data_IF_218344051473
#
_entry.id   IF_218344051473
#
_cell.length_a   1.000
_cell.length_b   1.000
_cell.length_c   1.000
_cell.angle_alpha   90.00
_cell.angle_beta   90.00
_cell.angle_gamma   90.00
#
_symmetry.space_group_name_H-M   'P 1'
#
loop_
_entity.id
_entity.type
_entity.pdbx_description
1 polymer ?
#
# COMPACT_ATOMS: atom_id res chain seq x y z
N UNK A 1 27.82 24.95 -11.04
CA UNK A 1 26.27 24.27 -10.78
C UNK A 1 26.02 23.71 -10.08
N UNK A 2 25.20 23.84 -9.15
CA UNK A 2 24.84 23.13 -7.67
C UNK A 2 24.16 22.29 -8.37
N UNK A 3 23.95 20.94 -8.44
CA UNK A 3 23.09 19.67 -8.72
C UNK A 3 22.81 18.92 -7.15
N UNK A 4 21.31 18.95 -7.36
CA UNK A 4 20.53 17.88 -5.78
C UNK A 4 20.17 16.73 -6.46
N UNK A 5 20.79 15.54 -5.91
CA UNK A 5 19.76 14.18 -6.28
C UNK A 5 19.54 13.38 -4.78
N UNK A 6 18.12 13.41 -4.68
CA UNK A 6 17.78 12.25 -3.52
C UNK A 6 16.93 11.60 -4.42
N UNK A 7 17.59 10.21 -3.65
CA UNK A 7 16.78 9.09 -3.76
C UNK A 7 15.56 8.34 -2.75
N UNK A 8 14.59 8.14 -3.08
CA UNK A 8 13.77 7.13 -1.90
C UNK A 8 13.18 5.96 -2.07
N UNK A 9 13.00 5.26 -1.23
CA UNK A 9 12.52 3.71 -1.52
C UNK A 9 11.33 3.72 -0.77
N UNK A 10 10.36 3.58 -1.70
CA UNK A 10 8.81 2.97 -1.03
C UNK A 10 8.72 1.51 -1.10
N UNK A 11 8.64 0.83 0.66
CA UNK A 11 8.22 -0.42 0.51
C UNK A 11 7.02 -0.44 1.03
N UNK A 12 5.89 -1.48 0.28
CA UNK A 12 4.92 -1.63 1.14
C UNK A 12 4.49 -3.39 1.16
N UNK A 13 3.57 -3.58 2.22
CA UNK A 13 3.26 -5.09 2.61
C UNK A 13 1.68 -4.95 2.63
N UNK A 14 1.05 -6.08 2.68
CA UNK A 14 -0.30 -6.19 2.33
C UNK A 14 -0.15 -7.87 3.67
N UNK A 15 -1.40 -8.00 4.22
CA UNK A 15 -1.77 -8.77 5.16
C UNK A 15 -3.68 -9.18 5.20
N UNK A 16 -3.77 -9.90 5.30
CA UNK A 16 -5.42 -10.47 5.22
C UNK A 16 -5.60 -10.41 6.68
N UNK A 17 -6.73 -10.11 6.70
CA UNK A 17 -7.23 -9.37 8.33
C UNK A 17 -7.10 -11.38 8.96
N UNK A 18 -8.14 -12.36 8.06
CA UNK A 18 -8.61 -13.91 8.63
C UNK A 18 -6.95 -14.71 9.11
N UNK A 19 -5.27 -13.53 8.76
CA UNK A 19 -4.57 -14.75 8.66
C UNK A 19 -4.21 -15.58 7.56
N UNK A 20 -5.36 -15.32 6.88
CA UNK A 20 -4.69 -16.56 5.77
C UNK A 20 -4.07 -16.03 4.42
N UNK A 21 -3.42 -16.44 3.50
CA UNK A 21 -2.60 -16.26 2.23
C UNK A 21 -3.33 -15.00 1.36
N UNK A 22 -2.74 -14.50 0.89
CA UNK A 22 -3.05 -13.36 -0.27
C UNK A 22 -3.36 -14.26 -1.49
N UNK A 23 -4.53 -13.59 -1.71
CA UNK A 23 -5.26 -14.33 -3.10
C UNK A 23 -4.75 -13.80 -4.04
N UNK A 24 -3.95 -15.00 -5.19
CA UNK A 24 -3.15 -13.55 -6.27
C UNK A 24 -4.00 -13.21 -7.15
N UNK A 25 -5.50 -13.42 -7.12
CA UNK A 25 -6.19 -12.65 -8.14
C UNK A 25 -6.58 -11.46 -7.68
N UNK A 26 -6.07 -10.92 -6.47
CA UNK A 26 -6.52 -9.73 -5.57
C UNK A 26 -4.82 -8.46 -5.38
N UNK A 27 -3.66 -9.31 -5.85
CA UNK A 27 -2.99 -8.70 -5.73
C UNK A 27 -2.82 -7.74 -6.28
N UNK A 28 -3.27 -7.58 -7.70
CA UNK A 28 -3.00 -6.45 -8.80
C UNK A 28 -3.93 -4.75 -8.14
N UNK A 29 -5.03 -5.72 -7.52
CA UNK A 29 -5.85 -4.49 -6.71
C UNK A 29 -5.56 -3.87 -5.52
N UNK A 30 -4.57 -4.56 -4.62
CA UNK A 30 -3.85 -4.20 -3.50
C UNK A 30 -2.69 -3.27 -3.77
N UNK A 31 -1.98 -3.44 -5.04
CA UNK A 31 -0.98 -2.68 -5.39
C UNK A 31 -1.70 -1.44 -5.89
N UNK A 32 -2.47 -1.15 -6.56
CA UNK A 32 -3.24 0.14 -6.96
C UNK A 32 -3.69 1.02 -5.84
N UNK A 33 -4.38 0.02 -4.71
CA UNK A 33 -4.71 0.59 -3.31
C UNK A 33 -3.78 1.37 -2.83
N UNK A 34 -2.54 0.58 -2.84
CA UNK A 34 -1.45 0.74 -2.23
C UNK A 34 -1.18 1.93 -2.82
N UNK A 35 -0.43 1.89 -3.82
CA UNK A 35 0.21 3.16 -5.22
C UNK A 35 -0.59 4.59 -4.67
N UNK A 36 -1.74 4.50 -5.08
CA UNK A 36 -2.82 5.43 -4.67
C UNK A 36 -2.79 5.87 -3.11
N UNK A 37 -3.26 5.58 -1.99
CA UNK A 37 -3.02 5.67 -0.93
C UNK A 37 -1.44 6.60 -0.15
N UNK A 38 -0.47 5.70 -0.88
CA UNK A 38 0.75 6.25 -0.51
C UNK A 38 1.21 7.94 -0.97
N UNK A 39 0.42 7.80 -2.47
CA UNK A 39 0.70 8.91 -3.47
C UNK A 39 -0.32 10.14 -2.50
N UNK A 40 -1.07 9.96 -1.87
CA UNK A 40 -1.91 10.87 -1.81
C UNK A 40 -1.28 11.47 0.03
N UNK A 41 -0.58 10.21 0.67
CA UNK A 41 -0.31 10.84 2.28
C UNK A 41 1.42 11.46 1.99
N UNK A 42 1.94 10.68 0.92
CA UNK A 42 2.98 11.10 1.12
C UNK A 42 3.25 13.05 0.47
N UNK A 43 1.98 13.27 -0.44
CA UNK A 43 1.79 14.41 -0.78
C UNK A 43 1.70 15.37 0.23
N UNK A 44 1.45 14.94 1.51
CA UNK A 44 0.31 15.73 2.97
C UNK A 44 1.68 15.42 3.94
N UNK A 45 2.95 14.97 3.36
CA UNK A 45 4.42 14.95 3.81
C UNK A 45 4.91 13.83 5.05
N UNK A 46 3.86 12.58 4.99
CA UNK A 46 3.48 11.57 5.97
C UNK A 46 4.70 10.38 5.21
N UNK A 47 6.08 9.87 6.20
CA UNK A 47 6.55 9.20 5.38
C UNK A 47 6.73 7.62 5.65
N UNK A 48 5.29 7.44 6.45
CA UNK A 48 5.19 5.84 6.56
C UNK A 48 3.36 6.10 6.75
N UNK A 49 2.70 4.84 7.10
CA UNK A 49 1.43 4.90 7.28
C UNK A 49 0.54 3.46 7.29
N UNK A 50 -0.84 3.34 7.76
CA UNK A 50 -1.60 2.10 7.91
C UNK A 50 -1.88 2.28 6.17
N UNK A 51 -2.30 1.06 5.35
CA UNK A 51 -3.35 0.64 4.19
C UNK A 51 -4.30 0.16 4.95
N UNK A 52 -5.61 -0.11 3.97
CA UNK A 52 -6.39 -0.94 4.75
C UNK A 52 -7.17 -0.85 3.27
N UNK A 53 -8.19 -1.94 3.25
CA UNK A 53 -8.82 -2.29 1.59
C UNK A 53 -9.77 -3.53 1.85
N UNK A 54 -10.75 -3.32 1.23
CA UNK A 54 -12.14 -4.45 1.16
C UNK A 54 -12.26 -5.30 -0.46
N UNK A 55 -12.10 -6.21 -0.45
CA UNK A 55 -11.81 -7.02 -2.23
C UNK A 55 -13.10 -7.55 -2.12
N UNK A 56 -14.02 -7.07 -2.67
CA UNK A 56 -16.01 -7.61 -3.38
C UNK A 56 -15.20 -8.72 -4.32
N UNK A 57 -15.88 -10.01 -4.53
CA UNK A 57 -15.58 -10.70 -5.57
C UNK A 57 -17.02 -10.62 -6.57
N UNK A 58 -17.86 -9.39 -6.21
CA UNK A 58 -18.94 -8.63 -6.98
C UNK A 58 -20.20 -9.86 -7.43
N UNK A 59 -20.22 -11.20 -6.00
CA UNK A 59 -21.63 -11.46 -5.28
C UNK A 59 -22.36 -10.40 -4.52
N UNK A 60 -23.39 -9.98 -4.63
CA UNK A 60 -23.89 -9.47 -3.58
C UNK A 60 -23.95 -9.72 -2.21
N UNK A 61 -22.87 -10.46 -1.96
CA UNK A 61 -22.22 -10.42 -0.55
C UNK A 61 -21.36 -9.35 -0.07
N UNK A 62 -21.80 -8.70 0.88
CA UNK A 62 -21.21 -8.11 1.75
C UNK A 62 -19.56 -8.62 2.25
N UNK A 63 -19.78 -9.68 2.19
CA UNK A 63 -18.56 -10.46 2.84
C UNK A 63 -17.14 -9.97 1.56
N UNK A 64 -16.16 -8.80 1.52
CA UNK A 64 -15.54 -8.47 1.21
C UNK A 64 -14.49 -9.07 1.50
N UNK A 65 -13.24 -9.70 1.26
CA UNK A 65 -11.86 -9.98 1.61
C UNK A 65 -11.29 -8.51 2.66
N UNK A 66 -11.29 -8.59 3.61
CA UNK A 66 -10.65 -7.33 4.55
C UNK A 66 -8.73 -8.17 4.30
N UNK A 67 -8.13 -6.52 3.99
CA UNK A 67 -6.65 -6.41 4.07
C UNK A 67 -6.14 -5.20 5.00
N UNK A 68 -5.32 -5.96 5.79
CA UNK A 68 -4.46 -5.13 6.42
C UNK A 68 -3.46 -4.59 5.66
N UNK A 69 -2.55 -3.42 5.72
CA UNK A 69 -1.04 -2.98 4.99
C UNK A 69 -0.20 -2.12 6.20
N UNK A 70 0.49 -2.10 5.55
CA UNK A 70 1.31 -1.01 6.06
C UNK A 70 2.54 -0.43 5.09
N UNK A 71 2.73 0.82 4.55
CA UNK A 71 3.98 1.26 3.81
C UNK A 71 4.53 2.44 4.63
N UNK A 72 6.11 2.52 3.81
CA UNK A 72 7.32 3.41 4.74
C UNK A 72 8.24 3.86 3.42
N UNK A 73 8.79 4.49 3.54
CA UNK A 73 9.72 5.52 2.30
C UNK A 73 10.81 5.66 3.32
N UNK A 74 12.09 4.49 2.81
CA UNK A 74 13.46 5.06 2.97
C UNK A 74 14.18 5.72 2.48
N UNK A 75 15.04 6.76 3.03
CA UNK A 75 15.50 7.97 2.15
C UNK A 75 16.60 6.88 3.13
N UNK A 76 17.84 6.71 1.40
CA UNK A 76 19.53 6.93 2.13
C UNK A 76 19.75 8.31 2.09
N UNK A 77 20.40 7.99 2.99
CA UNK A 77 21.65 9.29 3.58
C UNK A 77 22.46 8.95 2.54
N UNK A 78 23.18 9.87 1.63
CA UNK A 78 24.48 9.54 1.40
C UNK A 78 25.11 10.06 2.29
#
# INVERSE_FOLDING_TARGET
>A
MLQMKREKTISYQWWRDSGEDIDPSHVEALAESAENRIAEMMKKGYPSGVLCDNICSGTDDEDGVEYSGWWEVKTKKD
#
